data_IF_600410071156
#
_entry.id   IF_600410071156
#
_cell.length_a   1.000
_cell.length_b   1.000
_cell.length_c   1.000
_cell.angle_alpha   90.00
_cell.angle_beta   90.00
_cell.angle_gamma   90.00
#
_symmetry.space_group_name_H-M   'P 1'
#
loop_
_entity.id
_entity.type
_entity.pdbx_description
1 polymer ?
#
# COMPACT_ATOMS: atom_id res chain seq x y z
N UNK A 1 6.76 -29.04 3.35
CA UNK A 1 5.87 -28.13 3.01
C UNK A 1 5.46 -27.50 1.08
N UNK A 2 4.39 -27.96 1.14
CA UNK A 2 3.74 -27.61 -0.11
C UNK A 2 2.50 -26.54 -0.18
N UNK A 3 2.99 -25.62 -0.81
CA UNK A 3 2.00 -24.71 -1.29
C UNK A 3 0.77 -25.06 -2.10
N UNK A 4 -0.66 -24.86 -2.13
CA UNK A 4 -1.92 -25.60 -2.87
C UNK A 4 -1.89 -24.33 -3.61
N UNK A 5 -2.85 -24.31 -4.57
CA UNK A 5 -3.22 -22.92 -5.39
C UNK A 5 -4.38 -22.52 -5.12
N UNK A 6 -4.95 -22.94 -3.88
CA UNK A 6 -5.47 -22.49 -3.31
C UNK A 6 -5.35 -21.39 -1.84
N UNK A 7 -3.51 -21.50 -2.00
CA UNK A 7 -3.43 -20.50 -0.88
C UNK A 7 -2.86 -21.40 0.41
N UNK A 8 -3.27 -22.86 0.49
CA UNK A 8 -2.94 -23.66 1.57
C UNK A 8 -1.89 -24.07 1.88
N UNK A 9 -1.28 -24.41 3.23
CA UNK A 9 0.23 -25.18 3.39
C UNK A 9 0.09 -26.07 3.78
N UNK A 10 1.01 -26.91 3.36
CA UNK A 10 0.53 -28.44 3.77
C UNK A 10 2.15 -29.27 3.99
N UNK A 11 1.79 -29.66 5.29
CA UNK A 11 3.14 -30.23 6.23
C UNK A 11 2.94 -31.48 6.31
N UNK A 12 3.99 -32.32 6.30
CA UNK A 12 4.26 -33.63 6.00
C UNK A 12 3.51 -34.64 7.10
N UNK A 13 3.18 -34.22 8.12
CA UNK A 13 2.66 -34.74 9.55
C UNK A 13 0.62 -34.44 9.40
N UNK A 14 0.17 -33.81 8.49
CA UNK A 14 -1.24 -33.49 8.10
C UNK A 14 -1.05 -32.05 7.40
N UNK A 15 -2.48 -31.55 7.38
CA UNK A 15 -2.95 -30.52 7.62
C UNK A 15 -3.07 -29.25 9.20
N UNK A 16 -1.98 -28.15 9.19
CA UNK A 16 -2.05 -27.59 10.16
C UNK A 16 -2.53 -26.50 9.22
N UNK A 17 -3.54 -25.72 9.76
CA UNK A 17 -3.94 -24.20 9.71
C UNK A 17 -2.97 -23.42 9.85
N UNK A 18 -3.37 -21.96 9.33
CA UNK A 18 -2.61 -20.90 9.17
C UNK A 18 -3.02 -20.30 11.13
N UNK A 19 -4.09 -21.09 12.06
CA UNK A 19 -4.19 -20.76 13.04
C UNK A 19 -3.84 -21.47 14.21
N UNK A 20 -3.28 -22.76 13.27
CA UNK A 20 -2.36 -23.87 14.43
C UNK A 20 -0.98 -23.57 14.49
N UNK A 21 -0.32 -23.23 13.73
CA UNK A 21 0.63 -22.69 13.54
C UNK A 21 1.27 -20.90 13.77
N UNK A 22 2.03 -20.49 14.12
CA UNK A 22 2.22 -18.81 14.63
C UNK A 22 3.04 -17.96 13.41
N UNK A 23 2.19 -18.57 12.40
CA UNK A 23 3.02 -17.80 11.06
C UNK A 23 1.65 -17.21 9.92
N UNK A 24 2.41 -16.06 9.45
CA UNK A 24 1.68 -15.11 8.72
C UNK A 24 2.45 -15.56 7.20
N UNK A 25 1.42 -15.84 6.01
CA UNK A 25 1.89 -15.74 4.71
C UNK A 25 1.65 -14.80 4.06
N UNK A 26 2.35 -13.61 3.50
CA UNK A 26 2.48 -12.73 3.04
C UNK A 26 2.31 -13.12 1.02
N UNK A 27 1.71 -12.24 0.27
CA UNK A 27 1.26 -12.57 -0.74
C UNK A 27 2.24 -11.29 -1.72
N UNK A 28 3.31 -11.45 -2.52
CA UNK A 28 3.97 -10.60 -2.94
C UNK A 28 3.17 -10.02 -4.17
N UNK A 29 2.86 -8.83 -4.46
CA UNK A 29 1.59 -8.30 -5.79
C UNK A 29 2.66 -8.14 -6.99
N UNK A 30 4.12 -8.50 -7.19
CA UNK A 30 4.43 -8.18 -8.48
C UNK A 30 5.45 -6.87 -8.88
N UNK A 31 5.47 -6.31 -7.79
CA UNK A 31 6.23 -4.69 -7.82
C UNK A 31 7.07 -4.49 -6.79
N UNK A 32 7.83 -3.32 -7.32
CA UNK A 32 8.82 -2.72 -5.87
C UNK A 32 8.79 -1.55 -5.64
N UNK A 33 9.14 -1.21 -4.70
CA UNK A 33 9.19 0.39 -3.94
C UNK A 33 10.36 1.28 -5.14
N UNK A 34 10.22 2.37 -4.79
CA UNK A 34 11.17 3.43 -5.51
C UNK A 34 12.82 2.99 -4.90
N UNK A 35 12.71 2.36 -3.84
CA UNK A 35 14.66 1.69 -4.05
C UNK A 35 14.52 0.38 -4.28
N UNK A 36 13.94 -0.20 -4.98
CA UNK A 36 13.72 -1.38 -5.21
C UNK A 36 13.49 -2.86 -4.43
N UNK A 37 13.04 -2.12 -3.35
CA UNK A 37 12.42 -3.06 -2.30
C UNK A 37 10.96 -4.07 -2.82
N UNK A 38 11.03 -5.58 -2.65
CA UNK A 38 9.72 -6.16 -3.35
C UNK A 38 8.42 -5.25 -2.29
N UNK A 39 7.34 -5.39 -2.88
CA UNK A 39 6.28 -4.93 -2.19
C UNK A 39 5.40 -6.14 -2.23
N UNK A 40 4.55 -6.59 -0.71
CA UNK A 40 3.79 -7.49 -0.43
C UNK A 40 1.96 -7.26 0.11
N UNK A 41 1.17 -8.03 0.34
CA UNK A 41 -0.19 -7.50 0.83
C UNK A 41 0.07 -7.61 2.46
N UNK A 42 -0.17 -6.53 2.68
CA UNK A 42 0.00 -6.27 4.36
C UNK A 42 1.66 -5.01 4.36
N UNK A 43 2.07 -4.91 3.47
CA UNK A 43 2.96 -3.82 3.57
C UNK A 43 2.61 -2.84 3.31
N UNK A 44 2.87 -1.27 4.64
CA UNK A 44 2.57 0.17 4.42
C UNK A 44 3.63 0.96 3.82
N UNK A 45 2.87 1.26 2.98
CA UNK A 45 3.62 2.52 1.80
C UNK A 45 3.10 3.34 1.99
N UNK A 46 4.01 4.84 1.35
CA UNK A 46 3.50 5.88 1.24
C UNK A 46 3.54 6.40 -0.28
N UNK A 47 2.32 6.68 -0.96
CA UNK A 47 2.57 7.14 -2.41
C UNK A 47 2.46 8.70 -2.50
N UNK A 48 3.36 9.11 -3.23
CA UNK A 48 3.28 10.74 -3.57
C UNK A 48 2.66 11.22 -5.15
N UNK A 49 1.55 11.34 -4.80
CA UNK A 49 0.68 11.85 -5.82
C UNK A 49 0.99 13.41 -6.09
N UNK A 50 1.61 13.49 -7.66
CA UNK A 50 2.25 14.82 -7.92
C UNK A 50 1.32 14.91 -9.08
N UNK A 51 0.85 16.51 -9.27
CA UNK A 51 0.12 16.80 -9.89
C UNK A 51 -0.05 18.16 -10.29
N UNK A 52 -0.22 18.50 -11.49
CA UNK A 52 -0.51 20.48 -12.11
C UNK A 52 -1.87 20.80 -11.61
N UNK A 53 -1.85 21.90 -10.39
CA UNK A 53 -3.42 22.99 -10.48
C UNK A 53 -2.78 24.05 -11.10
N UNK A 54 -4.05 24.96 -12.29
CA UNK A 54 -4.06 25.30 -13.21
C UNK A 54 -5.36 26.32 -12.39
N UNK A 55 -3.86 28.11 -12.81
CA UNK A 55 -4.62 28.85 -11.72
C UNK A 55 -4.53 29.94 -12.95
N UNK A 56 -5.38 31.49 -12.36
CA UNK A 56 -5.30 33.11 -13.18
C UNK A 56 -3.34 33.14 -13.42
N UNK A 57 -2.73 32.35 -12.29
CA UNK A 57 -1.10 32.77 -12.36
C UNK A 57 -0.12 31.66 -12.60
N UNK A 58 -1.03 30.39 -13.03
CA UNK A 58 -0.35 29.73 -14.14
C UNK A 58 -0.41 28.18 -13.86
N UNK A 59 0.79 27.52 -13.85
CA UNK A 59 0.56 25.85 -13.75
C UNK A 59 1.45 26.01 -12.14
N UNK A 60 0.87 25.46 -11.26
CA UNK A 60 1.64 25.09 -9.85
C UNK A 60 1.65 24.05 -9.58
N UNK A 61 3.23 23.27 -9.97
CA UNK A 61 2.93 21.69 -9.28
C UNK A 61 2.82 21.14 -7.67
N UNK A 62 1.95 20.54 -7.28
CA UNK A 62 1.11 20.31 -6.17
C UNK A 62 1.70 18.87 -5.85
N UNK A 63 1.90 18.47 -4.76
CA UNK A 63 2.16 16.99 -4.01
C UNK A 63 0.80 16.88 -2.87
N UNK A 64 0.98 15.76 -3.04
CA UNK A 64 0.17 14.85 -1.94
C UNK A 64 0.78 13.74 -1.54
N UNK A 65 1.04 13.66 -0.16
CA UNK A 65 1.67 12.04 0.34
C UNK A 65 -0.06 11.71 0.95
N UNK A 66 0.30 10.50 0.42
CA UNK A 66 -1.41 9.05 1.29
C UNK A 66 0.04 7.86 1.78
N UNK A 67 -0.30 8.03 2.93
CA UNK A 67 0.31 6.50 3.58
C UNK A 67 -1.01 5.43 4.21
N UNK A 68 -0.77 4.48 3.34
CA UNK A 68 -2.13 3.26 3.92
C UNK A 68 -1.31 1.69 3.72
N UNK A 69 -1.92 0.76 4.09
CA UNK A 69 -1.91 -0.67 3.33
C UNK A 69 -1.96 -1.27 1.81
N UNK A 70 -0.81 -2.09 1.88
CA UNK A 70 -1.29 -2.96 0.51
C UNK A 70 -2.55 -3.79 0.62
N UNK A 71 -3.29 -3.75 -0.18
CA UNK A 71 -4.38 -4.84 -0.08
C UNK A 71 -4.42 -5.31 -1.38
N UNK A 72 -5.07 -7.02 -1.52
CA UNK A 72 -5.88 -7.30 -2.27
C UNK A 72 -7.62 -6.94 -2.15
N UNK A 73 -8.20 -6.14 -3.34
CA UNK A 73 -9.40 -6.07 -3.03
C UNK A 73 -10.38 -5.57 -4.85
N UNK A 74 -11.46 -6.75 -5.04
CA UNK A 74 -11.99 -6.88 -6.19
C UNK A 74 -11.23 -7.05 -7.29
N UNK A 75 -10.18 -8.24 -7.18
CA UNK A 75 -9.15 -8.84 -7.65
C UNK A 75 -8.08 -7.67 -8.42
N UNK A 76 -7.56 -6.55 -7.52
CA UNK A 76 -6.47 -5.40 -7.87
C UNK A 76 -5.81 -5.64 -6.69
N UNK A 77 -5.02 -5.40 -6.72
CA UNK A 77 -3.64 -4.84 -5.89
C UNK A 77 -3.93 -3.67 -5.83
N UNK A 78 -3.48 -2.93 -4.51
CA UNK A 78 -3.72 -0.85 -4.23
C UNK A 78 -3.41 -0.68 -2.71
N UNK A 79 -3.56 0.16 -2.68
CA UNK A 79 -3.56 1.41 -1.50
C UNK A 79 -4.68 1.26 -0.66
N UNK A 80 -5.35 0.86 0.61
CA UNK A 80 -6.11 1.25 1.22
C UNK A 80 -5.36 2.65 2.19
N UNK A 81 -5.99 3.72 1.57
CA UNK A 81 -5.36 4.97 2.20
C UNK A 81 -5.72 5.18 4.12
N UNK A 82 -5.00 5.14 4.57
CA UNK A 82 -5.46 5.12 6.33
C UNK A 82 -5.23 6.87 6.47
N UNK A 83 -4.37 7.55 6.46
CA UNK A 83 -3.68 8.98 6.44
C UNK A 83 -2.67 10.00 5.06
N UNK A 84 -3.47 11.20 5.02
CA UNK A 84 -2.45 11.94 4.24
C UNK A 84 -1.15 12.18 4.97
N UNK A 85 -0.21 12.10 4.49
CA UNK A 85 1.04 12.34 5.29
C UNK A 85 1.69 14.04 5.32
N UNK A 86 1.07 14.28 3.97
CA UNK A 86 1.53 15.94 3.84
C UNK A 86 0.47 16.07 2.62
N UNK A 87 -0.21 17.43 2.44
CA UNK A 87 -0.41 18.01 0.95
C UNK A 87 0.05 19.31 1.06
N UNK A 88 0.43 19.63 -0.19
CA UNK A 88 0.44 21.28 -0.82
C UNK A 88 -1.04 21.71 -1.59
N UNK A 89 -1.40 20.65 -1.64
CA UNK A 89 -3.04 21.28 -2.66
C UNK A 89 -4.00 21.81 -1.82
N UNK A 90 -5.04 22.16 -2.59
CA UNK A 90 -5.88 22.54 -2.06
C UNK A 90 -6.92 22.03 -1.85
N UNK A 91 -7.09 21.23 -3.19
CA UNK A 91 -7.85 19.46 -2.72
C UNK A 91 -7.47 18.23 -3.06
N UNK A 92 -7.81 17.49 -2.21
CA UNK A 92 -6.75 16.19 -2.20
C UNK A 92 -7.69 15.50 -3.02
N UNK A 93 -6.81 14.66 -3.57
CA UNK A 93 -7.32 13.79 -4.67
C UNK A 93 -8.19 12.49 -4.17
N UNK A 94 -7.72 11.78 -3.17
CA UNK A 94 -8.01 10.88 -2.37
C UNK A 94 -8.23 11.29 -1.19
N UNK A 95 -8.90 10.36 -0.51
CA UNK A 95 -9.27 10.87 1.12
C UNK A 95 -8.95 9.01 1.63
N UNK A 96 -8.77 9.28 3.29
CA UNK A 96 -8.54 8.57 4.34
C UNK A 96 -9.80 7.73 4.14
N UNK A 97 -9.26 6.17 3.98
CA UNK A 97 -10.45 4.94 3.63
C UNK A 97 -10.19 4.45 2.07
N UNK A 98 -10.63 5.77 1.14
CA UNK A 98 -10.40 5.19 0.01
C UNK A 98 -9.02 4.03 -0.70
N UNK A 99 -9.98 3.18 -1.22
CA UNK A 99 -9.22 2.39 -2.07
C UNK A 99 -8.77 2.73 -3.31
N UNK A 100 -7.14 2.58 -3.66
CA UNK A 100 -7.08 2.92 -5.16
C UNK A 100 -5.87 1.78 -5.14
N UNK A 101 -6.51 1.58 -6.25
CA UNK A 101 -5.62 0.32 -7.82
C UNK A 101 -4.49 0.82 -8.27
N UNK A 102 -3.36 0.18 -7.90
CA UNK A 102 -2.15 0.76 -8.34
C UNK A 102 -2.33 1.20 -9.80
N UNK A 103 -3.12 0.39 -10.51
CA UNK A 103 -2.99 0.70 -12.19
C UNK A 103 -4.00 2.12 -12.47
N UNK A 104 -4.05 2.88 -11.59
CA UNK A 104 -4.62 4.21 -11.60
C UNK A 104 -3.65 5.32 -11.15
N UNK A 105 -2.36 4.57 -10.69
CA UNK A 105 -1.55 5.48 -10.31
C UNK A 105 -0.04 5.52 -12.27
N UNK A 106 0.25 6.37 -12.40
CA UNK A 106 1.16 7.07 -13.71
C UNK A 106 2.48 5.74 -13.44
N UNK A 107 3.33 6.11 -12.29
CA UNK A 107 4.61 5.25 -12.39
C UNK A 107 4.33 4.98 -10.76
N UNK A 108 3.67 3.73 -10.66
CA UNK A 108 3.43 3.30 -8.89
C UNK A 108 5.01 3.14 -8.34
N UNK A 109 5.84 2.80 -8.70
CA UNK A 109 7.60 2.50 -8.65
C UNK A 109 8.26 2.89 -8.69
N UNK A 110 7.87 4.40 -8.87
CA UNK A 110 8.82 5.07 -8.72
C UNK A 110 8.54 6.18 -7.82
N UNK A 111 7.24 6.30 -7.54
CA UNK A 111 6.48 7.54 -6.47
C UNK A 111 6.01 6.73 -4.97
N UNK A 112 5.92 5.42 -4.84
CA UNK A 112 5.71 4.52 -3.58
C UNK A 112 7.26 4.04 -3.01
N UNK A 113 7.20 4.58 -1.14
CA UNK A 113 8.17 4.07 -0.36
C UNK A 113 7.43 3.22 0.26
N UNK A 114 8.11 1.92 0.44
CA UNK A 114 7.85 1.22 1.72
C UNK A 114 8.42 1.26 3.23
N UNK A 115 7.44 2.09 3.94
CA UNK A 115 7.15 2.59 5.33
C UNK A 115 7.51 1.12 6.65
N UNK A 116 6.76 0.37 6.27
CA UNK A 116 7.24 -0.78 7.27
C UNK A 116 5.74 -1.82 6.74
N UNK A 117 4.95 -2.85 7.90
CA UNK A 117 4.14 -3.79 7.87
C UNK A 117 3.36 -3.71 8.39
N UNK A 118 2.16 -3.57 8.44
CA UNK A 118 0.72 -4.14 9.71
C UNK A 118 0.92 -5.11 10.71
N UNK A 119 1.68 -5.95 10.77
CA UNK A 119 2.30 -6.70 11.28
C UNK A 119 3.21 -6.40 12.39
N UNK A 120 4.40 -5.58 12.09
CA UNK A 120 5.40 -4.86 12.84
C UNK A 120 5.39 -3.56 12.87
N UNK A 121 4.75 -2.67 12.04
CA UNK A 121 4.22 -1.49 12.31
C UNK A 121 2.94 -0.48 12.05
N UNK A 122 1.65 -1.35 13.15
CA UNK A 122 0.62 -0.84 13.05
C UNK A 122 0.54 0.72 13.61
N UNK A 123 1.68 1.25 14.19
CA UNK A 123 0.94 2.48 14.31
C UNK A 123 1.94 3.59 13.54
N UNK A 124 1.99 3.39 12.38
CA UNK A 124 2.19 4.16 11.14
C UNK A 124 0.91 4.62 10.45
N UNK A 125 -0.27 3.53 10.75
CA UNK A 125 -1.64 4.21 10.24
C UNK A 125 -2.36 5.35 10.67
N UNK A 126 -1.86 5.22 12.36
CA UNK A 126 -2.73 6.31 13.28
C UNK A 126 -2.29 7.25 12.74
N UNK A 127 -3.63 8.63 12.84
CA UNK A 127 -3.53 9.78 12.75
C UNK A 127 -2.38 10.19 13.39
N UNK A 128 -1.62 10.73 12.88
CA UNK A 128 -0.38 11.82 13.39
C UNK A 128 -1.21 13.27 13.09
N UNK A 129 -1.09 14.12 14.12
CA UNK A 129 -2.20 15.10 14.42
C UNK A 129 -0.94 16.14 13.54
N UNK A 130 -1.04 16.77 12.47
CA UNK A 130 -0.25 17.65 11.65
C UNK A 130 0.01 18.81 12.54
#
# INVERSE_FOLDING_TARGET
MLIGSDGKVYFDDGVATQNDLDISVEQFIGMTDMHGNEIYVGDIVQYSDQFYEYSMGGVTDRETGYIGSVVKNSGSFGILINRISYTDAHNDRYHAKDFVPFCEFDDPESDMALKGNVHENPELLEDKTL
#
